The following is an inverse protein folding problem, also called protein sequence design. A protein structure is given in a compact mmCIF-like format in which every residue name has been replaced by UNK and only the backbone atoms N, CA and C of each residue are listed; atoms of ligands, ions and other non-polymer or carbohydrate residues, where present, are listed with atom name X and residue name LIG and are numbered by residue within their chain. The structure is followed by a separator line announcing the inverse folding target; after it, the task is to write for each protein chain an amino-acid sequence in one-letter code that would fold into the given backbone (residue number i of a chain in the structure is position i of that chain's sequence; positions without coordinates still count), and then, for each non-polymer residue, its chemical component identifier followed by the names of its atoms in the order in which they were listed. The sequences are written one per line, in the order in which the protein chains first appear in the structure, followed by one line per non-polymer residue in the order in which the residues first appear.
data_IF_604602104107
#
_entry.id   IF_604602104107
#
_cell.length_a   1.000
_cell.length_b   1.000
_cell.length_c   1.000
_cell.angle_alpha   90.00
_cell.angle_beta   90.00
_cell.angle_gamma   90.00
#
_symmetry.space_group_name_H-M   'P 1'
#
loop_
_entity.id
_entity.type
_entity.pdbx_description
1 polymer ?
#
# COMPACT_ATOMS: atom_id res chain seq x y z
N UNK A 1 16.19 2.74 1.70
CA UNK A 1 16.28 1.95 2.92
C UNK A 1 17.71 1.27 3.36
N UNK A 2 18.49 1.79 4.48
CA UNK A 2 19.40 1.27 5.47
C UNK A 2 19.43 0.55 6.72
N UNK A 3 20.60 -0.50 6.33
CA UNK A 3 20.72 -1.81 7.56
C UNK A 3 21.15 -1.37 8.97
N UNK A 4 20.69 -0.89 9.64
CA UNK A 4 20.84 -0.32 11.12
C UNK A 4 21.62 -1.12 12.24
N UNK A 5 21.24 -2.20 11.87
CA UNK A 5 21.51 -3.76 12.84
C UNK A 5 21.57 -4.80 12.58
N UNK A 6 22.37 -6.05 12.22
CA UNK A 6 21.81 -7.23 12.16
C UNK A 6 21.87 -7.85 13.47
N UNK A 7 20.96 -9.16 12.94
CA UNK A 7 20.76 -10.23 14.01
C UNK A 7 21.81 -11.10 14.00
N UNK A 8 22.62 -11.79 15.10
CA UNK A 8 23.87 -12.58 14.51
C UNK A 8 23.74 -13.58 13.81
N UNK A 9 24.13 -14.69 12.56
CA UNK A 9 23.21 -15.67 12.04
C UNK A 9 23.04 -16.55 12.80
N UNK A 10 24.19 -16.69 13.45
CA UNK A 10 23.72 -18.63 14.37
C UNK A 10 22.61 -18.26 15.71
N UNK A 11 21.90 -17.00 15.73
CA UNK A 11 20.49 -17.01 16.19
C UNK A 11 19.20 -17.12 15.58
N UNK A 12 19.65 -16.67 14.50
CA UNK A 12 18.22 -16.65 14.29
C UNK A 12 17.34 -17.96 13.90
N UNK A 13 17.73 -18.70 13.54
CA UNK A 13 16.76 -20.40 13.36
C UNK A 13 16.51 -20.73 14.68
N UNK A 14 17.22 -20.79 15.90
CA UNK A 14 17.37 -20.74 17.33
C UNK A 14 15.40 -20.06 17.74
N UNK A 15 15.20 -18.84 17.75
CA UNK A 15 14.77 -17.87 17.98
C UNK A 15 13.45 -18.03 17.32
N UNK A 16 13.31 -18.61 15.71
CA UNK A 16 12.56 -18.88 14.87
C UNK A 16 11.54 -20.11 15.31
N UNK A 17 12.10 -21.31 15.69
CA UNK A 17 11.92 -22.09 16.47
C UNK A 17 11.15 -21.71 17.37
N UNK A 18 12.16 -20.84 18.57
CA UNK A 18 11.42 -20.57 19.54
C UNK A 18 9.73 -19.78 19.20
N UNK A 19 9.46 -19.22 18.40
CA UNK A 19 8.75 -18.41 17.67
C UNK A 19 7.78 -19.28 17.67
N UNK A 20 8.24 -20.58 16.60
CA UNK A 20 6.96 -20.94 15.77
C UNK A 20 6.13 -22.01 16.99
N UNK A 21 6.96 -22.46 17.89
CA UNK A 21 6.68 -23.32 18.72
C UNK A 21 5.49 -22.94 19.73
N UNK A 22 5.78 -21.38 20.37
CA UNK A 22 4.69 -20.52 20.98
C UNK A 22 3.62 -20.39 19.86
N UNK A 23 3.39 -20.43 18.60
CA UNK A 23 2.79 -19.66 18.00
C UNK A 23 2.07 -20.85 16.91
N UNK A 24 2.64 -21.82 16.80
CA UNK A 24 2.32 -23.20 15.65
C UNK A 24 0.51 -23.16 15.88
N UNK A 25 -0.07 -23.55 17.25
CA UNK A 25 -1.25 -24.16 17.20
C UNK A 25 -2.14 -22.78 17.37
N UNK A 26 -2.01 -21.44 16.86
CA UNK A 26 -2.70 -20.51 16.00
C UNK A 26 -3.25 -20.38 14.94
N UNK A 27 -2.69 -21.63 14.36
CA UNK A 27 -2.79 -21.87 12.66
C UNK A 27 -3.20 -23.50 12.28
N UNK A 28 -4.38 -23.44 11.76
CA UNK A 28 -4.92 -25.17 11.20
C UNK A 28 -4.36 -25.81 9.81
N UNK A 29 -4.07 -26.36 9.58
CA UNK A 29 -4.29 -27.30 8.43
C UNK A 29 -2.97 -26.46 7.29
N UNK A 30 -3.46 -26.15 6.24
CA UNK A 30 -2.89 -25.60 5.36
C UNK A 30 -1.99 -24.16 5.48
N UNK A 31 -2.75 -23.76 6.39
CA UNK A 31 -2.75 -22.43 7.53
C UNK A 31 -0.99 -22.35 8.11
N UNK A 32 -0.57 -23.35 8.36
CA UNK A 32 0.74 -23.39 9.09
C UNK A 32 1.63 -23.28 8.36
N UNK A 33 1.68 -24.30 7.48
CA UNK A 33 2.65 -23.87 6.28
C UNK A 33 2.54 -22.77 5.43
N UNK A 34 1.61 -21.83 5.51
CA UNK A 34 1.76 -20.83 5.03
C UNK A 34 2.30 -19.38 6.08
N UNK A 35 1.85 -20.02 6.83
CA UNK A 35 2.24 -18.71 8.13
C UNK A 35 3.85 -18.91 8.31
N UNK A 36 4.40 -20.11 8.49
CA UNK A 36 5.52 -20.25 8.62
C UNK A 36 6.41 -19.40 7.90
N UNK A 37 6.19 -19.62 6.26
CA UNK A 37 6.85 -19.21 5.02
C UNK A 37 6.32 -17.93 4.98
N UNK A 38 5.56 -17.26 5.71
CA UNK A 38 5.25 -15.39 6.25
C UNK A 38 6.26 -15.62 7.08
N UNK A 39 6.67 -15.91 7.82
CA UNK A 39 7.91 -16.18 9.25
C UNK A 39 8.83 -15.93 8.73
N UNK A 40 9.19 -16.86 7.70
CA UNK A 40 10.53 -16.97 7.29
C UNK A 40 10.82 -15.72 5.89
N UNK A 41 10.14 -14.93 5.48
CA UNK A 41 10.07 -14.05 4.48
C UNK A 41 10.79 -13.09 5.79
N UNK A 42 10.39 -12.53 7.11
CA UNK A 42 10.41 -11.72 7.88
C UNK A 42 12.41 -11.87 7.96
N UNK A 43 12.56 -13.31 8.34
CA UNK A 43 13.72 -14.15 9.13
C UNK A 43 15.16 -14.31 8.50
N UNK A 44 14.63 -14.74 7.34
CA UNK A 44 15.75 -16.05 6.54
C UNK A 44 15.68 -15.31 5.14
N UNK A 45 15.12 -14.17 4.56
CA UNK A 45 15.01 -13.97 3.12
C UNK A 45 16.19 -12.76 3.05
N UNK A 46 16.60 -13.29 1.97
CA UNK A 46 18.27 -12.51 1.60
C UNK A 46 18.03 -10.70 1.42
N UNK A 47 16.98 -10.45 1.09
CA UNK A 47 16.64 -8.84 1.51
C UNK A 47 15.41 -9.10 2.81
N UNK A 48 15.78 -8.10 3.78
CA UNK A 48 14.93 -8.07 4.83
C UNK A 48 13.31 -7.25 4.24
N UNK A 49 12.19 -7.62 4.26
CA UNK A 49 10.96 -7.00 3.60
C UNK A 49 10.94 -5.56 4.31
N UNK A 50 10.16 -4.78 3.28
CA UNK A 50 9.87 -3.62 3.47
C UNK A 50 8.87 -2.85 4.35
N UNK A 51 9.23 -1.94 4.97
CA UNK A 51 7.68 -1.68 6.07
C UNK A 51 6.45 -2.01 5.83
N UNK A 52 5.97 -1.85 4.45
CA UNK A 52 4.90 -2.11 3.94
C UNK A 52 4.48 -3.64 3.77
N UNK A 53 5.11 -4.46 3.54
CA UNK A 53 5.71 -6.02 3.27
C UNK A 53 5.58 -6.38 5.21
N UNK A 54 6.00 -5.95 5.89
CA UNK A 54 5.73 -6.23 7.32
C UNK A 54 4.54 -6.34 7.68
N UNK A 55 4.06 -5.07 7.45
CA UNK A 55 2.11 -4.93 7.73
C UNK A 55 2.11 -5.99 7.71
N UNK A 56 1.96 -5.90 5.98
CA UNK A 56 0.73 -7.71 5.24
C UNK A 56 0.84 -8.33 5.68
N UNK A 57 2.62 -9.02 5.87
CA UNK A 57 2.97 -10.49 6.63
C UNK A 57 2.17 -10.63 8.63
N UNK A 58 2.06 -9.26 8.95
CA UNK A 58 1.35 -9.15 10.04
C UNK A 58 -0.54 -9.76 10.04
N UNK A 59 -0.96 -8.95 9.25
CA UNK A 59 -2.11 -9.60 8.84
C UNK A 59 -2.54 -10.64 7.56
N UNK A 60 -1.76 -11.38 7.16
CA UNK A 60 -1.28 -12.38 6.28
C UNK A 60 -1.44 -13.16 7.51
N UNK A 61 -0.59 -13.73 8.51
CA UNK A 61 -0.76 -14.25 9.95
C UNK A 61 -1.96 -14.18 10.34
N UNK A 62 -2.53 -13.13 10.90
CA UNK A 62 -3.86 -12.46 11.49
C UNK A 62 -5.02 -14.00 10.95
N UNK A 63 -5.22 -13.49 9.61
CA UNK A 63 -6.07 -13.74 8.82
C UNK A 63 -5.91 -15.46 8.35
N UNK A 64 -4.96 -16.16 8.81
CA UNK A 64 -4.56 -17.46 8.74
C UNK A 64 -4.62 -17.98 10.17
N UNK A 65 -4.79 -17.40 11.39
CA UNK A 65 -4.83 -17.62 12.68
C UNK A 65 -6.50 -17.91 12.74
N UNK A 66 -6.69 -19.26 13.82
CA UNK A 66 -7.83 -19.25 14.21
C UNK A 66 -8.70 -18.12 15.19
N UNK A 67 -10.02 -17.94 14.75
CA UNK A 67 -10.69 -16.96 15.34
C UNK A 67 -10.70 -16.90 17.15
N UNK A 68 -10.26 -17.79 17.82
CA UNK A 68 -9.80 -17.92 19.03
C UNK A 68 -8.58 -17.25 19.25
N UNK A 69 -7.55 -17.19 18.11
CA UNK A 69 -6.10 -16.28 19.10
C UNK A 69 -6.08 -14.88 17.91
N UNK A 70 -6.92 -14.38 16.95
CA UNK A 70 -6.71 -13.19 16.86
C UNK A 70 -6.78 -11.90 17.33
N UNK A 71 -7.51 -12.24 18.65
CA UNK A 71 -7.25 -11.32 19.57
C UNK A 71 -5.70 -11.05 20.38
N UNK A 72 -5.28 -11.70 19.95
CA UNK A 72 -3.54 -12.10 20.07
C UNK A 72 -2.95 -11.00 19.09
N UNK A 73 -3.55 -10.46 17.95
CA UNK A 73 -3.09 -9.82 17.42
C UNK A 73 -3.09 -8.31 17.48
N UNK A 74 -2.44 -7.73 18.10
CA UNK A 74 -2.91 -6.61 18.76
C UNK A 74 -2.21 -5.31 17.46
N UNK A 75 -2.79 -4.27 17.28
CA UNK A 75 -2.57 -3.05 16.69
C UNK A 75 -2.41 -1.61 17.54
N UNK A 76 -1.61 -0.83 17.85
CA UNK A 76 -2.05 0.31 18.66
C UNK A 76 -0.83 1.53 18.13
N UNK A 77 -1.68 2.78 18.59
CA UNK A 77 -0.51 3.80 18.11
C UNK A 77 -0.45 3.86 20.07
N UNK A 78 1.10 4.33 20.55
CA UNK A 78 1.47 4.36 21.97
C UNK A 78 0.79 6.13 22.16
N UNK A 79 0.38 5.95 23.20
CA UNK A 79 -0.08 6.98 23.85
C UNK A 79 -1.49 7.84 22.47
N UNK A 80 -1.72 7.40 21.83
CA UNK A 80 -2.69 7.68 20.82
C UNK A 80 -1.44 8.54 19.95
N UNK A 81 -0.14 8.42 19.78
CA UNK A 81 0.40 9.19 19.01
C UNK A 81 0.62 8.64 17.54
N UNK A 82 0.42 9.37 16.44
CA UNK A 82 0.32 8.83 15.04
C UNK A 82 1.56 8.32 14.63
N UNK A 83 2.83 9.32 15.19
CA UNK A 83 4.29 8.94 14.53
C UNK A 83 4.83 7.79 14.91
N UNK A 84 4.42 6.55 15.51
CA UNK A 84 4.36 5.79 16.01
C UNK A 84 3.09 4.96 16.22
N UNK A 85 3.42 3.45 15.36
CA UNK A 85 2.26 2.16 15.37
C UNK A 85 3.30 1.54 15.41
N UNK A 86 2.45 0.37 16.93
CA UNK A 86 2.62 -0.95 17.07
C UNK A 86 2.34 -2.31 16.54
N UNK A 87 2.57 -3.10 15.77
CA UNK A 87 1.97 -4.37 15.85
C UNK A 87 2.27 -5.71 16.76
N UNK A 88 2.03 -6.06 17.79
CA UNK A 88 2.47 -7.20 18.48
C UNK A 88 1.52 -8.77 18.42
N UNK A 89 1.73 -9.60 18.71
CA UNK A 89 1.69 -10.96 19.04
C UNK A 89 1.65 -11.21 20.36
N UNK A 90 0.74 -11.33 21.17
CA UNK A 90 0.71 -11.28 22.39
C UNK A 90 0.84 -12.95 23.22
N UNK A 91 1.20 -13.65 23.82
CA UNK A 91 1.00 -15.01 24.47
C UNK A 91 -0.64 -15.40 24.80
N UNK A 92 -0.83 -16.81 25.21
CA UNK A 92 -1.94 -16.79 26.07
C UNK A 92 -2.26 -16.08 27.15
N UNK A 93 -1.50 -15.83 27.83
CA UNK A 93 -1.49 -15.05 29.22
C UNK A 93 -1.66 -13.09 29.18
N UNK A 94 -1.38 -12.95 27.81
CA UNK A 94 -0.82 -11.05 27.70
C UNK A 94 0.33 -10.78 28.21
N UNK A 95 0.87 -11.73 29.12
CA UNK A 95 2.61 -11.36 29.70
C UNK A 95 3.59 -11.01 28.85
N UNK A 96 3.78 -11.82 27.53
CA UNK A 96 5.05 -11.80 26.74
C UNK A 96 4.36 -11.42 25.41
N UNK A 97 5.54 -10.01 24.72
CA UNK A 97 5.05 -9.98 23.75
C UNK A 97 6.21 -10.95 22.74
N UNK A 98 5.66 -11.70 22.31
CA UNK A 98 6.47 -13.24 21.09
C UNK A 98 6.62 -12.29 19.86
N UNK A 99 6.48 -11.51 19.17
CA UNK A 99 6.46 -11.00 18.12
C UNK A 99 6.05 -9.43 18.08
N UNK A 100 6.87 -8.21 18.00
CA UNK A 100 6.66 -6.64 18.26
C UNK A 100 7.21 -6.28 16.92
N UNK A 101 6.47 -5.69 16.08
CA UNK A 101 6.91 -4.73 14.84
C UNK A 101 6.86 -3.39 15.27
N UNK A 102 7.88 -2.40 15.54
CA UNK A 102 7.25 -0.61 15.83
C UNK A 102 7.94 0.06 14.49
N UNK A 103 6.94 0.70 13.76
CA UNK A 103 6.95 1.45 12.66
C UNK A 103 6.78 3.25 13.42
N UNK A 104 7.95 4.01 13.08
CA UNK A 104 8.31 5.39 13.50
C UNK A 104 7.84 6.17 12.10
N UNK A 105 7.98 7.31 12.15
CA UNK A 105 8.02 8.33 11.07
C UNK A 105 9.46 7.90 9.66
N UNK A 106 10.20 7.85 10.40
CA UNK A 106 11.58 6.97 9.72
C UNK A 106 12.17 6.18 9.77
N UNK A 107 11.74 5.40 10.73
CA UNK A 107 12.24 4.09 11.08
C UNK A 107 11.38 2.95 11.37
N UNK A 108 12.11 1.62 11.11
CA UNK A 108 11.00 0.25 11.52
C UNK A 108 11.56 -0.38 11.96
N UNK A 109 11.65 -1.53 13.25
CA UNK A 109 12.12 -2.50 13.54
C UNK A 109 10.89 -3.79 13.75
N UNK A 110 11.72 -4.80 13.74
CA UNK A 110 10.93 -6.19 14.38
C UNK A 110 11.88 -6.64 15.86
N UNK A 111 11.19 -7.09 16.75
CA UNK A 111 11.61 -7.63 17.39
C UNK A 111 11.14 -8.98 17.99
N UNK A 112 11.80 -10.12 18.03
CA UNK A 112 11.23 -11.47 18.36
C UNK A 112 11.64 -11.86 19.88
N UNK A 113 10.90 -12.16 20.81
CA UNK A 113 10.55 -12.37 21.71
C UNK A 113 12.35 -11.65 22.38
N UNK A 114 11.65 -10.36 22.17
CA UNK A 114 11.93 -9.24 22.56
C UNK A 114 13.21 -8.78 22.28
N UNK A 115 14.05 -9.59 21.52
CA UNK A 115 15.23 -9.27 20.96
C UNK A 115 15.42 -9.07 19.61
N UNK A 116 15.97 -7.52 19.36
CA UNK A 116 15.62 -6.84 17.86
C UNK A 116 16.79 -7.93 16.43
N UNK A 117 15.48 -7.96 15.63
CA UNK A 117 15.88 -9.35 14.02
C UNK A 117 16.30 -8.12 12.87
N UNK A 118 15.74 -6.65 12.79
CA UNK A 118 15.04 -5.82 12.36
C UNK A 118 15.57 -4.13 12.73
N UNK A 119 16.18 -3.53 12.01
CA UNK A 119 16.28 -2.37 12.42
C UNK A 119 16.72 -1.09 11.26
N UNK A 120 15.36 -0.44 11.11
CA UNK A 120 15.53 -0.09 9.43
C UNK A 120 15.69 1.11 9.51
N UNK A 121 16.27 2.08 8.38
CA UNK A 121 16.17 3.36 8.06
C UNK A 121 15.61 3.42 7.07
N UNK A 122 14.26 4.03 7.27
CA UNK A 122 13.40 4.17 5.40
C UNK A 122 13.70 5.64 5.05
N UNK A 123 13.71 5.98 3.84
CA UNK A 123 13.36 7.15 3.20
C UNK A 123 11.82 8.01 3.49
N UNK A 124 11.83 9.03 4.17
CA UNK A 124 10.61 9.82 3.60
C UNK A 124 10.35 10.01 2.62
N UNK A 125 9.29 10.26 2.58
CA UNK A 125 8.85 10.54 0.78
C UNK A 125 8.75 12.09 0.56
N UNK A 126 9.34 12.00 -0.91
CA UNK A 126 9.43 13.39 -1.62
C UNK A 126 7.93 13.67 -2.55
N UNK A 127 7.54 14.63 -1.96
CA UNK A 127 6.72 15.27 -3.60
C UNK A 127 7.56 15.36 -4.90
N UNK A 128 7.31 14.51 -5.84
CA UNK A 128 7.63 14.54 -7.11
C UNK A 128 8.08 16.45 -7.88
N UNK A 129 6.67 16.69 -7.90
CA UNK A 129 6.92 18.01 -7.95
C UNK A 129 7.42 19.22 -7.05
N UNK A 130 7.27 18.46 -5.69
CA UNK A 130 8.24 19.64 -4.80
C UNK A 130 9.14 18.66 -3.98
N UNK A 131 10.14 18.63 -4.28
CA UNK A 131 11.47 17.70 -3.82
C UNK A 131 12.06 18.08 -2.47
N UNK A 132 12.14 19.53 -2.50
CA UNK A 132 12.09 20.03 -1.06
C UNK A 132 11.20 19.76 -0.13
N UNK A 133 9.84 18.91 -0.40
CA UNK A 133 9.32 19.15 0.51
C UNK A 133 8.79 17.51 0.98
N UNK A 134 8.90 17.50 1.96
CA UNK A 134 8.86 15.89 3.16
C UNK A 134 7.63 16.18 3.01
N UNK A 135 7.34 14.46 2.44
CA UNK A 135 5.83 13.79 2.73
C UNK A 135 6.25 12.66 3.73
N UNK A 136 5.22 12.80 4.93
CA UNK A 136 4.80 11.18 5.54
C UNK A 136 3.95 11.41 5.55
N UNK A 137 3.13 10.22 5.63
CA UNK A 137 1.41 9.40 5.69
C UNK A 137 1.79 8.45 7.17
N UNK A 138 1.60 8.97 8.33
CA UNK A 138 1.14 8.29 9.44
C UNK A 138 0.06 7.55 9.61
N UNK A 139 -0.50 6.51 9.95
CA UNK A 139 -0.75 5.36 9.97
C UNK A 139 -1.58 5.13 11.35
N UNK A 140 -3.44 4.54 11.23
CA UNK A 140 -3.58 3.97 12.88
C UNK A 140 -4.18 2.82 12.44
N UNK A 141 -4.66 1.79 13.35
CA UNK A 141 -5.55 1.37 13.07
C UNK A 141 -6.96 1.41 12.80
N UNK A 142 -7.52 1.08 11.81
CA UNK A 142 -9.07 0.94 11.78
C UNK A 142 -9.66 -0.55 11.74
N UNK A 143 -10.94 -0.48 12.68
CA UNK A 143 -11.59 -1.66 12.65
C UNK A 143 -12.29 -1.93 11.34
N UNK A 144 -12.70 -0.70 10.49
CA UNK A 144 -13.83 -0.51 9.82
C UNK A 144 -12.93 -1.59 8.50
N UNK A 145 -12.06 -1.80 8.10
CA UNK A 145 -11.51 -1.96 7.33
C UNK A 145 -10.13 -3.25 7.55
N UNK A 146 -9.82 -3.55 8.94
CA UNK A 146 -8.95 -4.31 9.80
C UNK A 146 -7.71 -3.80 8.94
N UNK A 147 -6.86 -3.00 9.12
CA UNK A 147 -5.79 -2.84 8.86
C UNK A 147 -5.42 -1.33 9.15
N UNK A 148 -4.11 -0.24 9.38
CA UNK A 148 -3.85 0.16 9.34
C UNK A 148 -4.01 1.30 7.65
N UNK A 149 -4.84 2.69 8.29
CA UNK A 149 -5.45 3.90 7.89
C UNK A 149 -4.53 5.17 7.42
N UNK A 150 -3.95 5.27 6.62
CA UNK A 150 -3.82 7.11 6.68
C UNK A 150 -4.47 7.27 7.52
N UNK A 151 -3.94 8.26 9.05
CA UNK A 151 -4.78 8.97 9.55
C UNK A 151 -4.25 10.67 10.12
N UNK A 152 -2.55 10.48 9.54
CA UNK A 152 -2.63 11.90 9.55
C UNK A 152 -1.37 12.26 8.49
N UNK A 153 -1.62 13.58 7.30
CA UNK A 153 -0.61 13.42 6.68
C UNK A 153 0.21 14.66 7.34
N UNK A 154 1.46 14.74 7.11
CA UNK A 154 2.45 15.50 7.45
C UNK A 154 3.53 15.73 6.42
N UNK A 155 3.17 17.48 6.43
CA UNK A 155 4.57 18.13 5.48
C UNK A 155 5.21 19.03 5.88
N UNK A 156 6.35 18.64 5.23
CA UNK A 156 8.02 19.57 6.23
C UNK A 156 8.56 19.68 4.84
N UNK A 157 8.87 21.40 5.15
CA UNK A 157 9.42 22.27 4.15
C UNK A 157 11.16 22.55 4.77
N UNK A 158 11.88 22.22 4.47
CA UNK A 158 12.98 22.54 5.19
C UNK A 158 13.26 24.13 5.75
N UNK A 159 13.24 24.31 7.06
CA UNK A 159 13.55 25.43 7.86
C UNK A 159 11.85 25.89 8.08
N UNK A 160 10.42 25.35 8.28
CA UNK A 160 9.62 25.93 8.33
C UNK A 160 8.84 24.84 8.95
N UNK A 161 8.22 25.20 10.20
CA UNK A 161 7.15 24.00 11.20
C UNK A 161 6.39 22.87 10.16
N UNK A 162 6.87 22.16 11.02
CA UNK A 162 5.75 20.55 9.81
C UNK A 162 4.30 20.98 10.04
N UNK A 163 3.58 21.33 9.03
CA UNK A 163 2.03 21.36 9.02
C UNK A 163 1.74 19.82 9.44
N UNK A 164 0.69 19.47 10.27
CA UNK A 164 0.02 18.24 10.22
C UNK A 164 -1.48 18.56 9.77
N UNK A 165 -1.92 17.65 9.03
CA UNK A 165 -3.61 17.67 8.48
C UNK A 165 -3.60 16.50 9.22
N UNK A 166 -5.27 16.38 9.65
CA UNK A 166 -5.69 14.93 10.07
C UNK A 166 -6.14 14.14 9.20
N UNK A 167 -6.42 12.68 8.81
CA UNK A 167 -7.25 12.50 7.78
C UNK A 167 -8.05 11.27 8.78
N UNK A 168 -8.45 10.86 9.52
CA UNK A 168 -9.59 10.07 10.59
C UNK A 168 -10.71 10.02 10.10
N UNK A 169 -11.30 11.11 8.95
CA UNK A 169 -12.59 11.48 8.62
C UNK A 169 -12.84 10.36 7.58
N UNK A 170 -11.45 10.01 6.68
CA UNK A 170 -11.78 8.90 5.73
C UNK A 170 -12.31 7.69 6.34
N UNK A 171 -11.65 6.76 7.42
CA UNK A 171 -12.50 6.12 8.02
C UNK A 171 -13.99 6.35 8.34
N UNK A 172 -14.20 7.61 8.45
CA UNK A 172 -15.78 8.06 8.85
C UNK A 172 -16.61 7.50 7.23
N UNK A 173 -15.80 7.91 6.60
CA UNK A 173 -16.89 7.85 4.89
C UNK A 173 -16.65 6.15 5.13
N UNK A 174 -16.02 5.38 5.62
CA UNK A 174 -16.13 3.57 4.89
C UNK A 174 -16.92 3.20 6.58
N UNK A 175 -16.81 4.01 7.34
CA UNK A 175 -18.19 3.25 8.51
C UNK A 175 -18.98 3.65 8.01
N UNK A 176 -19.24 5.07 7.62
CA UNK A 176 -20.69 5.52 6.92
C UNK A 176 -21.79 4.35 6.20
N UNK A 177 -20.44 3.96 5.20
CA UNK A 177 -21.01 3.12 4.16
C UNK A 177 -21.71 1.61 4.79
N UNK A 178 -20.75 1.05 5.62
CA UNK A 178 -20.61 -0.17 6.24
C UNK A 178 -22.07 -0.05 7.11
N UNK A 179 -21.75 0.96 7.43
CA UNK A 179 -23.38 1.03 8.40
C UNK A 179 -25.10 1.24 7.47
N UNK A 180 -24.83 1.39 5.95
CA UNK A 180 -25.76 1.21 5.43
C UNK A 180 -26.13 0.11 4.55
N UNK A 181 -24.96 -0.75 4.98
CA UNK A 181 -24.91 -1.95 4.47
C UNK A 181 -24.22 -2.30 2.63
N UNK A 182 -23.89 -1.22 2.64
CA UNK A 182 -23.02 -0.90 1.04
C UNK A 182 -21.99 -1.10 0.50
N UNK A 183 -21.02 -1.62 1.87
CA UNK A 183 -19.37 -1.33 2.09
C UNK A 183 -18.97 -2.32 0.90
N UNK A 184 -19.70 -3.29 0.78
CA UNK A 184 -19.15 -4.79 -0.46
C UNK A 184 -19.64 -3.91 -1.66
N UNK A 185 -20.22 -3.41 -1.75
CA UNK A 185 -21.09 -3.09 -3.50
C UNK A 185 -20.05 -1.99 -3.85
N UNK A 186 -20.14 -1.03 -2.81
CA UNK A 186 -18.95 -0.11 -2.98
C UNK A 186 -17.52 -0.32 -2.55
N UNK A 187 -17.06 -1.17 -2.38
CA UNK A 187 -15.76 -1.73 -2.73
C UNK A 187 -15.42 -2.30 -4.08
N UNK A 188 -16.86 -3.27 -4.65
CA UNK A 188 -16.24 -3.70 -5.97
C UNK A 188 -16.63 -2.16 -6.85
N UNK A 189 -17.08 -2.02 -7.06
CA UNK A 189 -17.40 -0.40 -7.36
C UNK A 189 -15.94 0.15 -7.71
N UNK A 190 -15.22 0.73 -6.47
CA UNK A 190 -14.22 1.41 -5.75
C UNK A 190 -13.05 0.47 -6.48
N UNK A 191 -12.90 -0.99 -6.27
CA UNK A 191 -11.84 -1.86 -7.00
C UNK A 191 -11.49 -1.75 -8.50
N UNK A 192 -13.08 -1.78 -8.98
CA UNK A 192 -12.89 -2.11 -10.29
C UNK A 192 -12.34 -0.70 -11.27
N UNK A 193 -13.47 0.75 -10.75
CA UNK A 193 -13.38 1.97 -10.80
C UNK A 193 -11.98 2.21 -10.97
N UNK A 194 -10.98 2.39 -9.51
CA UNK A 194 -9.57 2.40 -9.40
C UNK A 194 -8.51 2.30 -10.15
N UNK A 195 -8.53 0.91 -10.09
CA UNK A 195 -7.51 0.09 -10.71
C UNK A 195 -7.95 0.19 -12.20
N UNK A 196 -9.11 0.56 -12.98
CA UNK A 196 -9.02 0.85 -14.73
C UNK A 196 -8.13 2.58 -14.65
N UNK A 197 -8.49 3.04 -13.57
CA UNK A 197 -7.88 4.10 -14.24
C UNK A 197 -6.42 4.41 -13.69
N UNK A 198 -5.74 3.60 -12.55
CA UNK A 198 -4.48 3.01 -12.40
C UNK A 198 -3.73 2.77 -13.76
N UNK A 199 -4.72 1.48 -14.43
CA UNK A 199 -4.22 0.86 -15.79
C UNK A 199 -3.83 2.00 -16.96
N UNK A 200 -4.75 2.29 -17.22
CA UNK A 200 -4.68 3.79 -18.11
C UNK A 200 -3.76 4.69 -17.74
N UNK A 201 -4.01 5.31 -16.48
CA UNK A 201 -2.32 6.50 -16.56
C UNK A 201 -0.94 5.48 -17.05
N UNK A 202 -1.30 4.29 -16.46
CA UNK A 202 0.26 3.84 -16.89
C UNK A 202 0.64 3.25 -18.75
N UNK A 203 -0.66 3.40 -19.18
CA UNK A 203 -0.41 3.13 -20.46
C UNK A 203 -0.32 4.60 -21.25
N UNK A 204 -0.83 5.72 -20.65
CA UNK A 204 -0.96 6.93 -21.54
C UNK A 204 0.47 7.83 -21.04
N UNK A 205 1.10 7.38 -19.46
CA UNK A 205 2.37 7.71 -19.60
C UNK A 205 3.34 7.15 -20.29
N UNK A 206 3.30 6.10 -20.55
CA UNK A 206 4.31 4.36 -21.28
C UNK A 206 4.22 5.54 -22.69
N UNK A 207 3.03 5.62 -23.17
CA UNK A 207 3.01 6.17 -24.77
C UNK A 207 3.60 7.67 -24.41
N UNK A 208 3.38 8.67 -23.96
CA UNK A 208 4.10 9.72 -23.85
C UNK A 208 5.53 9.85 -23.59
N UNK A 209 6.34 8.61 -22.78
CA UNK A 209 7.60 8.68 -22.80
C UNK A 209 8.30 8.01 -24.02
N UNK A 210 7.30 7.24 -25.00
CA UNK A 210 7.48 6.23 -25.80
C UNK A 210 7.12 6.93 -27.30
N UNK A 211 6.69 8.32 -27.14
CA UNK A 211 6.74 9.07 -28.38
C UNK A 211 7.19 8.61 -29.82
N UNK A 212 8.96 8.52 -29.47
CA UNK A 212 8.93 8.29 -30.86
C UNK A 212 9.05 6.52 -31.04
N UNK A 213 8.20 6.02 -30.67
CA UNK A 213 7.79 4.50 -31.18
C UNK A 213 6.45 4.13 -31.79
N UNK A 214 5.95 5.08 -32.14
CA UNK A 214 4.49 5.65 -32.76
C UNK A 214 3.75 4.24 -32.10
N UNK A 215 3.56 3.62 -30.99
CA UNK A 215 2.35 2.87 -30.05
C UNK A 215 1.11 2.72 -30.79
N UNK A 216 0.40 1.90 -31.41
CA UNK A 216 -0.72 2.37 -31.92
C UNK A 216 -1.67 2.23 -30.59
N UNK A 217 -2.86 2.91 -31.00
CA UNK A 217 -4.10 2.61 -30.36
C UNK A 217 -4.48 1.79 -29.93
N UNK A 218 -4.28 0.83 -30.95
CA UNK A 218 -4.89 -0.74 -30.88
C UNK A 218 -4.13 -1.06 -29.90
N UNK A 219 -2.68 -1.32 -30.10
CA UNK A 219 -2.05 -1.68 -29.05
C UNK A 219 -2.12 -1.29 -27.58
N UNK A 220 -2.75 -0.02 -27.53
CA UNK A 220 -2.94 0.80 -26.50
C UNK A 220 -3.83 0.13 -25.79
N UNK A 221 -5.39 -0.28 -26.51
CA UNK A 221 -6.40 -0.99 -26.08
C UNK A 221 -6.13 -2.41 -25.75
N UNK A 222 -5.28 -3.25 -26.27
CA UNK A 222 -5.01 -4.23 -26.03
C UNK A 222 -4.10 -4.36 -24.72
N UNK A 223 -3.42 -3.53 -24.32
CA UNK A 223 -2.60 -3.65 -23.31
C UNK A 223 -3.71 -3.56 -22.08
N UNK A 224 -4.46 -2.24 -22.13
CA UNK A 224 -5.44 -2.12 -21.10
C UNK A 224 -6.50 -3.53 -20.84
N UNK A 225 -7.07 -3.82 -22.01
CA UNK A 225 -7.99 -4.78 -21.64
C UNK A 225 -7.32 -6.14 -21.41
N UNK A 226 -6.12 -6.78 -21.65
CA UNK A 226 -5.03 -7.87 -21.02
C UNK A 226 -4.76 -7.72 -20.03
N UNK A 227 -4.35 -6.15 -19.25
CA UNK A 227 -3.95 -6.30 -17.77
C UNK A 227 -5.74 -5.99 -16.95
N UNK A 228 -6.38 -5.22 -17.26
CA UNK A 228 -7.78 -5.56 -16.80
C UNK A 228 -7.93 -7.29 -16.63
N UNK A 229 -7.76 -8.65 -17.27
CA UNK A 229 -7.98 -9.73 -17.56
C UNK A 229 -7.32 -10.06 -16.54
N UNK A 230 -6.12 -9.74 -16.35
CA UNK A 230 -4.87 -10.66 -15.31
C UNK A 230 -5.16 -9.97 -14.29
N UNK A 231 -6.01 -9.11 -14.31
CA UNK A 231 -6.34 -8.42 -12.44
C UNK A 231 -7.38 -9.08 -12.29
N UNK A 232 -8.43 -9.97 -13.13
CA UNK A 232 -9.61 -10.20 -13.12
C UNK A 232 -11.04 -9.58 -13.21
N UNK A 233 -10.65 -8.32 -13.92
CA UNK A 233 -11.23 -7.38 -13.80
C UNK A 233 -12.74 -7.37 -14.98
N UNK A 234 -13.01 -6.57 -15.28
CA UNK A 234 -14.35 -6.79 -15.75
C UNK A 234 -14.31 -4.70 -16.46
N UNK A 235 -14.12 -4.21 -17.59
CA UNK A 235 -14.57 -3.11 -18.21
C UNK A 235 -16.00 -2.86 -17.16
N UNK A 236 -15.86 -1.37 -16.84
CA UNK A 236 -17.38 -0.80 -16.41
C UNK A 236 -17.98 -0.56 -17.82
N UNK A 237 -19.28 -1.42 -17.71
CA UNK A 237 -20.36 -1.01 -18.64
C UNK A 237 -21.49 0.38 -18.56
N UNK A 238 -20.95 0.58 -17.82
CA UNK A 238 -22.22 2.13 -16.99
C UNK A 238 -21.15 2.71 -16.20
N UNK A 239 -21.29 3.84 -15.85
CA UNK A 239 -20.51 5.26 -15.21
C UNK A 239 -21.35 4.57 -13.53
N UNK A 240 -20.21 4.99 -12.86
CA UNK A 240 -20.34 4.97 -11.26
C UNK A 240 -21.57 5.69 -11.04
N UNK A 241 -22.54 4.74 -9.96
CA UNK A 241 -23.69 5.40 -9.47
C UNK A 241 -23.07 6.69 -8.97
N UNK A 242 -24.41 7.81 -8.86
CA UNK A 242 -24.23 9.26 -8.14
C UNK A 242 -23.61 9.47 -6.76
N UNK A 243 -24.23 8.62 -6.07
CA UNK A 243 -24.26 7.94 -4.85
C UNK A 243 -22.92 7.82 -4.29
N UNK A 244 -22.02 6.80 -5.43
CA UNK A 244 -20.67 6.48 -5.12
C UNK A 244 -20.07 7.92 -5.16
N UNK A 245 -18.97 7.78 -3.84
CA UNK A 245 -18.39 8.64 -3.56
C UNK A 245 -16.77 7.77 -3.46
N UNK A 246 -15.63 8.00 -4.69
CA UNK A 246 -14.60 7.42 -4.92
C UNK A 246 -13.67 7.99 -3.82
N UNK A 247 -12.33 6.79 -3.58
CA UNK A 247 -11.60 7.56 -2.61
C UNK A 247 -10.57 8.61 -3.19
N UNK A 248 -10.52 8.84 -4.15
CA UNK A 248 -10.15 10.30 -4.89
C UNK A 248 -10.76 11.42 -3.75
N UNK A 249 -11.56 11.45 -4.07
CA UNK A 249 -13.03 12.73 -3.48
C UNK A 249 -12.82 12.41 -2.53
N UNK A 250 -12.85 11.29 -1.37
CA UNK A 250 -12.87 11.21 0.20
C UNK A 250 -11.88 12.03 0.35
N UNK A 251 -10.57 11.39 -0.21
CA UNK A 251 -9.31 12.56 0.13
C UNK A 251 -8.97 14.23 0.05
N UNK A 252 -9.10 14.12 -1.48
CA UNK A 252 -9.76 15.60 -2.05
C UNK A 252 -10.69 16.52 -0.35
N UNK A 253 -11.88 15.85 -0.37
CA UNK A 253 -12.69 16.32 0.44
C UNK A 253 -12.08 16.97 1.96
N UNK A 254 -11.08 15.52 2.35
CA UNK A 254 -11.00 15.55 3.83
C UNK A 254 -9.68 16.41 4.14
N UNK A 255 -9.11 16.39 3.29
CA UNK A 255 -8.23 17.54 2.85
C UNK A 255 -8.14 19.07 2.87
N UNK A 256 -9.18 19.16 2.04
CA UNK A 256 -9.91 20.96 1.50
C UNK A 256 -10.82 21.39 3.03
N UNK A 257 -11.12 20.25 3.84
CA UNK A 257 -11.71 20.62 5.01
C UNK A 257 -10.66 21.19 6.11
N UNK A 258 -9.39 21.11 5.86
CA UNK A 258 -8.56 21.92 6.82
C UNK A 258 -8.23 23.29 6.29
N UNK A 259 -8.25 24.15 7.32
CA UNK A 259 -7.84 25.71 6.92
C UNK A 259 -6.60 26.10 7.08
N UNK A 260 -5.53 25.19 7.78
CA UNK A 260 -4.42 25.11 7.56
C UNK A 260 -3.48 24.77 6.32
N UNK A 261 -4.17 23.61 5.90
CA UNK A 261 -3.65 23.18 4.57
C UNK A 261 -4.38 23.54 3.35
N UNK A 262 -5.33 24.23 3.29
CA UNK A 262 -5.69 25.25 2.44
C UNK A 262 -5.12 26.44 2.15
N UNK A 263 -4.63 26.72 3.54
CA UNK A 263 -3.61 28.31 3.48
C UNK A 263 -2.56 28.04 2.64
N UNK A 264 -1.56 26.28 2.88
CA UNK A 264 -0.56 26.11 2.55
C UNK A 264 -0.25 25.88 1.25
N UNK A 265 -1.52 25.90 0.76
CA UNK A 265 -1.87 25.54 -1.35
C UNK A 265 -1.34 26.87 -1.80
N UNK A 266 -1.99 27.97 -1.12
CA UNK A 266 -2.42 29.02 -1.50
C UNK A 266 -1.00 30.07 -2.04
N UNK A 267 0.37 29.50 -2.04
CA UNK A 267 1.14 30.40 -2.03
C UNK A 267 1.87 30.24 -3.61
N UNK A 268 1.27 29.76 -4.61
CA UNK A 268 1.66 29.42 -6.14
C UNK A 268 -0.02 28.50 -6.62
N UNK A 269 -0.72 29.20 -7.08
CA UNK A 269 -1.85 28.18 -7.47
C UNK A 269 -1.53 27.45 -8.70
N UNK A 270 -0.30 27.23 -9.19
CA UNK A 270 -0.02 25.96 -10.31
C UNK A 270 0.97 25.06 -9.82
N UNK A 271 1.85 25.38 -8.82
CA UNK A 271 2.11 25.01 -7.69
C UNK A 271 1.51 24.16 -7.40
N UNK A 272 0.39 24.33 -6.60
CA UNK A 272 -0.53 24.19 -5.78
C UNK A 272 -1.48 23.07 -6.29
N UNK A 273 -1.96 23.20 -7.83
CA UNK A 273 -2.53 22.09 -7.52
C UNK A 273 -1.99 20.93 -8.13
N UNK A 274 -0.27 21.15 -8.89
CA UNK A 274 0.21 19.51 -8.99
C UNK A 274 0.39 19.20 -7.51
N UNK A 275 1.02 19.51 -6.59
CA UNK A 275 1.55 19.27 -5.08
C UNK A 275 -0.21 18.53 -4.67
N UNK A 276 -1.25 19.07 -4.52
CA UNK A 276 -2.51 18.93 -3.84
C UNK A 276 -2.57 17.01 -5.28
N UNK A 277 -2.46 17.13 -5.87
CA UNK A 277 -3.00 15.88 -7.02
C UNK A 277 -2.01 14.76 -6.54
N UNK A 278 -0.59 15.16 -6.42
CA UNK A 278 0.29 14.17 -5.92
C UNK A 278 0.01 13.50 -4.53
N UNK A 279 -0.84 14.45 -3.76
CA UNK A 279 -0.58 14.21 -2.11
C UNK A 279 -2.10 13.23 -2.56
N UNK A 280 -3.04 13.63 -2.77
CA UNK A 280 -4.28 13.23 -3.24
C UNK A 280 -3.93 11.56 -3.78
N UNK A 281 -3.42 11.52 -4.86
CA UNK A 281 -2.72 10.34 -5.58
C UNK A 281 -2.27 9.43 -4.50
N UNK A 282 -1.45 9.98 -3.64
CA UNK A 282 -0.35 9.23 -2.63
C UNK A 282 -0.91 8.78 -1.24
N UNK A 283 -1.84 9.44 -0.85
CA UNK A 283 -2.75 9.09 0.31
C UNK A 283 -3.88 8.13 -0.40
N UNK A 284 -4.66 8.00 -1.50
CA UNK A 284 -5.55 7.25 -2.07
C UNK A 284 -5.05 6.20 -2.26
N UNK A 285 -3.77 6.14 -2.87
CA UNK A 285 -3.06 4.27 -2.66
C UNK A 285 -2.63 3.91 -1.45
N UNK A 286 -2.82 4.78 -0.84
CA UNK A 286 -2.63 3.64 0.78
C UNK A 286 -3.96 3.41 1.29
N UNK A 287 -4.79 4.37 1.10
CA UNK A 287 -6.18 3.66 1.04
C UNK A 287 -6.78 2.89 0.36
N UNK A 288 -6.68 2.67 -0.69
CA UNK A 288 -6.56 1.48 -1.33
C UNK A 288 -6.12 0.31 -0.99
N UNK A 289 -4.82 0.56 -0.84
CA UNK A 289 -4.24 -0.68 -0.08
C UNK A 289 -4.61 -1.37 0.95
N UNK A 290 -5.11 -0.38 2.20
CA UNK A 290 -5.63 -1.18 3.01
C UNK A 290 -6.63 -1.72 2.90
N UNK A 291 -8.05 -1.21 1.69
CA UNK A 291 -9.01 -2.10 1.63
C UNK A 291 -8.92 -2.89 1.01
N UNK A 292 -7.89 -3.09 -0.14
CA UNK A 292 -7.87 -4.60 -1.04
C UNK A 292 -6.68 -4.98 -1.04
N UNK A 293 -5.88 -4.73 -0.31
CA UNK A 293 -4.40 -5.63 -0.27
C UNK A 293 -3.73 -5.74 -1.21
N UNK A 294 -3.76 -4.60 -2.33
CA UNK A 294 -3.34 -4.97 -3.74
C UNK A 294 -2.35 -3.27 -4.03
N UNK A 295 -1.31 -3.38 -4.33
CA UNK A 295 -0.51 -1.97 -4.75
C UNK A 295 -0.90 -1.71 -6.16
N UNK A 296 -1.53 -0.77 -6.02
CA UNK A 296 -2.27 0.31 -7.43
C UNK A 296 -1.16 0.51 -8.22
N UNK A 297 -0.05 0.94 -7.17
CA UNK A 297 1.46 0.73 -8.50
C UNK A 297 1.87 0.06 -9.03
N UNK A 298 1.73 -1.16 -8.37
CA UNK A 298 2.75 -2.51 -9.26
C UNK A 298 1.35 -3.14 -10.24
N UNK A 299 -0.13 -2.30 -10.13
CA UNK A 299 -0.82 -2.94 -11.23
C UNK A 299 -0.11 -1.58 -12.66
N UNK A 300 -0.29 -0.71 -11.70
CA UNK A 300 0.40 0.55 -13.01
C UNK A 300 1.55 0.01 -13.70
N UNK A 301 2.08 -0.31 -12.97
CA UNK A 301 3.79 -0.73 -13.23
C UNK A 301 3.28 -2.08 -14.76
N UNK A 302 3.23 -3.25 -13.91
CA UNK A 302 2.46 -3.94 -14.65
C UNK A 302 1.76 -4.00 -15.82
N UNK A 303 0.70 -2.30 -16.24
CA UNK A 303 -0.18 -2.06 -17.27
C UNK A 303 1.09 -1.37 -18.47
N UNK A 304 2.18 -0.52 -17.90
CA UNK A 304 3.04 -0.16 -18.44
C UNK A 304 4.30 -1.36 -19.22
N UNK A 305 4.30 -2.42 -18.41
CA UNK A 305 5.29 -3.46 -19.36
C UNK A 305 5.07 -4.54 -19.61
N UNK A 306 3.37 -4.35 -19.93
CA UNK A 306 2.32 -5.30 -20.68
C UNK A 306 2.54 -4.48 -22.02
N UNK A 307 2.02 -2.89 -22.09
CA UNK A 307 2.18 -2.00 -23.43
C UNK A 307 3.30 -2.11 -24.18
N UNK A 308 4.77 -2.34 -23.64
CA UNK A 308 6.00 -2.51 -24.31
C UNK A 308 6.47 -3.75 -24.34
N UNK A 309 5.47 -5.05 -24.07
CA UNK A 309 6.08 -6.14 -24.47
C UNK A 309 5.02 -6.58 -25.72
N UNK A 310 3.76 -6.31 -25.69
CA UNK A 310 3.24 -6.22 -26.87
C UNK A 310 3.64 -5.24 -27.95
N UNK A 311 3.73 -4.24 -27.73
CA UNK A 311 4.26 -3.29 -29.07
C UNK A 311 5.88 -4.21 -29.63
N UNK A 312 6.78 -5.02 -28.74
CA UNK A 312 7.29 -5.34 -29.01
C UNK A 312 7.05 -6.70 -30.04
N UNK A 313 6.36 -7.22 -29.66
CA UNK A 313 5.44 -8.21 -30.27
C UNK A 313 5.44 -8.36 -31.38
N UNK A 314 4.56 -6.97 -31.55
CA UNK A 314 3.79 -6.70 -33.11
C UNK A 314 4.99 -6.17 -33.90
N UNK A 315 6.50 -5.55 -33.56
CA UNK A 315 7.07 -5.78 -34.16
C UNK A 315 8.07 -6.96 -35.07
N UNK A 316 8.02 -7.66 -34.23
CA UNK A 316 8.36 -9.20 -34.61
C UNK A 316 7.63 -9.97 -35.46
N UNK A 317 6.30 -9.39 -35.59
CA UNK A 317 5.09 -9.98 -36.03
C UNK A 317 4.90 -9.58 -37.45
N UNK A 318 5.18 -7.97 -37.73
CA UNK A 318 5.28 -6.95 -38.66
C UNK A 318 6.48 -7.40 -39.57
N UNK A 319 7.31 -7.99 -39.18
CA UNK A 319 9.03 -7.63 -40.00
C UNK A 319 8.97 -9.41 -40.30
N UNK A 320 8.12 -10.74 -39.88
CA UNK A 320 7.90 -11.94 -40.80
C UNK A 320 7.16 -11.69 -42.11
N UNK A 321 6.45 -10.44 -42.55
CA UNK A 321 5.21 -9.83 -43.64
C UNK A 321 6.32 -9.53 -44.84
N UNK A 322 7.42 -8.79 -44.60
CA UNK A 322 7.95 -8.38 -45.83
C UNK A 322 9.11 -9.08 -46.11
N UNK A 323 9.20 -10.72 -46.15
CA UNK A 323 9.97 -11.66 -46.96
C UNK A 323 9.37 -11.98 -48.14
N UNK A 324 8.20 -12.04 -48.13
CA UNK A 324 7.50 -13.01 -48.95
C UNK A 324 6.84 -12.16 -50.40
N UNK A 325 7.64 -10.91 -50.83
CA UNK A 325 7.49 -10.64 -51.74
C UNK A 325 9.05 -10.79 -52.42
N UNK A 326 9.60 -11.72 -53.03
CA UNK A 326 10.58 -11.88 -53.92
C UNK A 326 9.95 -13.10 -54.89
#
# INVERSE_FOLDING_TARGET
MKYLSPPPENTREAWWKVLWEKIKDFFFSTGKAKADRCLHEILFADRPPTRERLTEIFFELKTLACTSHRDRFQVHNPHENDATIIFRIMDQNEEDELLRITQRTDTFSCNIMGKSYLFMKDCPGILKSHPQMTLIINKRYSETVDYPLPSTLCLNLAGSPMLSVPLDNIDGYLYSEWRKGNLDAWKAQEKATYLAAKIQSGIEKTTRILHHANISESIQQSAFLETMALCGLKPLETPPPHTHIPIEKMVEEVLLADKAFQTFLVTDVSAGQNMLAEIIEAISDKVFHALFRTDPQAIQKMAEEQLTALHIRSLRQGGNRLCCFL
#
